data_IF_209860361496
#
_entry.id   IF_209860361496
#
_cell.length_a   1.000
_cell.length_b   1.000
_cell.length_c   1.000
_cell.angle_alpha   90.00
_cell.angle_beta   90.00
_cell.angle_gamma   90.00
#
_symmetry.space_group_name_H-M   'P 1'
#
loop_
_entity.id
_entity.type
_entity.pdbx_description
1 polymer ?
#
# COMPACT_ATOMS: atom_id res chain seq x y z
N UNK A 1 -2.40 11.42 23.66
CA UNK A 1 -2.46 11.73 22.59
C UNK A 1 -3.36 11.45 21.75
N UNK A 2 -4.05 11.57 21.29
CA UNK A 2 -5.55 11.50 20.98
C UNK A 2 -5.79 12.19 19.14
N UNK A 3 -5.92 11.19 18.39
CA UNK A 3 -6.54 11.94 16.63
C UNK A 3 -8.06 11.70 17.06
N UNK A 4 -8.91 13.32 16.86
CA UNK A 4 -9.82 13.42 17.29
C UNK A 4 -10.17 13.85 15.56
N UNK A 5 -11.64 13.21 14.94
CA UNK A 5 -12.12 13.22 14.06
C UNK A 5 -13.70 13.85 13.87
N UNK A 6 -13.96 14.71 13.41
CA UNK A 6 -15.73 15.11 13.35
C UNK A 6 -16.06 14.58 12.16
N UNK A 7 -17.20 13.81 11.68
CA UNK A 7 -17.98 13.74 10.64
C UNK A 7 -18.49 14.82 9.82
N UNK A 8 -18.16 15.00 8.89
CA UNK A 8 -19.01 16.20 7.97
C UNK A 8 -20.36 15.73 7.57
N UNK A 9 -20.78 14.50 7.79
CA UNK A 9 -22.12 14.28 8.01
C UNK A 9 -23.17 13.91 8.49
N UNK A 10 -22.34 14.13 9.97
CA UNK A 10 -23.15 14.00 11.13
C UNK A 10 -22.02 14.56 12.43
N UNK A 11 -23.37 15.00 13.59
CA UNK A 11 -22.67 15.37 14.58
C UNK A 11 -21.66 14.73 15.23
N UNK A 12 -21.10 13.30 15.14
CA UNK A 12 -20.70 12.32 15.62
C UNK A 12 -18.88 12.59 15.56
N UNK A 13 -18.19 12.63 16.69
CA UNK A 13 -17.29 12.24 16.99
C UNK A 13 -16.88 11.06 17.09
N UNK A 14 -15.42 10.65 16.49
CA UNK A 14 -14.75 9.42 16.47
C UNK A 14 -13.00 9.91 17.38
N UNK A 15 -13.09 8.95 18.02
CA UNK A 15 -11.48 9.36 18.96
C UNK A 15 -10.74 8.17 18.69
N UNK A 16 -9.56 8.79 18.41
CA UNK A 16 -8.22 7.54 18.44
C UNK A 16 -7.16 7.88 18.94
N UNK A 17 -6.58 6.37 20.09
CA UNK A 17 -5.70 6.96 20.76
C UNK A 17 -4.29 6.40 20.20
N UNK A 18 -3.71 7.36 20.02
CA UNK A 18 -2.18 7.30 19.56
C UNK A 18 -1.18 6.85 20.39
N UNK A 19 -1.49 7.68 21.35
CA UNK A 19 -0.29 7.48 22.07
C UNK A 19 -0.85 7.32 23.83
N UNK A 20 -0.42 6.48 24.37
CA UNK A 20 -1.24 6.22 25.75
C UNK A 20 0.43 6.64 26.71
N UNK A 21 0.07 7.00 27.94
CA UNK A 21 1.37 7.66 29.44
C UNK A 21 2.78 7.68 28.26
N UNK A 22 2.77 8.32 27.25
CA UNK A 22 3.91 8.61 27.16
C UNK A 22 4.56 10.21 27.71
N UNK A 23 5.59 10.44 28.27
CA UNK A 23 6.60 11.92 28.55
C UNK A 23 6.68 12.27 27.10
N UNK A 24 6.21 13.78 27.12
CA UNK A 24 6.69 14.95 25.64
C UNK A 24 8.09 14.75 25.26
N UNK A 25 8.98 13.73 26.23
CA UNK A 25 10.34 14.12 26.36
C UNK A 25 10.81 13.03 25.17
N UNK A 26 9.69 11.56 25.43
CA UNK A 26 9.84 10.67 24.12
C UNK A 26 9.84 10.84 22.72
N UNK A 27 9.05 12.01 22.61
CA UNK A 27 8.71 12.23 20.97
C UNK A 27 10.24 12.92 20.50
N UNK A 28 11.07 13.23 19.44
CA UNK A 28 11.65 13.94 18.80
C UNK A 28 10.91 15.58 18.29
N UNK A 29 11.33 16.18 18.38
CA UNK A 29 11.14 17.30 17.74
C UNK A 29 10.17 17.62 17.05
N UNK A 30 10.21 17.46 15.58
CA UNK A 30 9.89 16.79 14.36
C UNK A 30 8.32 16.33 14.96
N UNK A 31 8.11 15.17 15.67
CA UNK A 31 7.20 14.48 15.86
C UNK A 31 6.32 15.38 17.03
N UNK A 32 7.05 16.11 17.89
CA UNK A 32 5.71 17.26 18.67
C UNK A 32 5.01 18.08 18.35
N UNK A 33 5.75 18.34 17.04
CA UNK A 33 5.45 19.71 16.27
C UNK A 33 4.15 19.34 15.59
N UNK A 34 4.71 18.17 14.79
CA UNK A 34 3.34 17.66 13.76
C UNK A 34 2.62 17.18 14.45
N UNK A 35 2.41 16.79 16.16
CA UNK A 35 1.22 16.42 17.07
C UNK A 35 0.73 18.12 17.29
N UNK A 36 1.53 18.83 17.16
CA UNK A 36 0.86 20.55 17.93
C UNK A 36 0.03 21.49 17.05
N UNK A 37 0.42 21.22 15.65
CA UNK A 37 0.32 22.02 14.36
C UNK A 37 -0.66 20.95 13.68
N UNK A 38 -1.07 19.84 14.43
CA UNK A 38 -2.11 18.34 13.18
C UNK A 38 -1.70 18.60 12.25
N UNK A 39 -0.71 18.18 11.52
CA UNK A 39 0.04 18.48 10.33
C UNK A 39 -0.30 17.85 8.92
N UNK A 40 -0.67 18.24 7.98
CA UNK A 40 -1.40 17.03 7.00
C UNK A 40 -1.02 15.91 6.76
N UNK A 41 0.25 15.81 7.10
CA UNK A 41 1.40 14.31 6.85
C UNK A 41 1.24 13.52 7.95
N UNK A 42 0.77 13.93 9.28
CA UNK A 42 0.92 13.37 10.37
C UNK A 42 -0.63 12.30 10.54
N UNK A 43 -1.82 13.35 9.88
CA UNK A 43 -3.07 13.21 9.85
C UNK A 43 -3.49 12.07 8.84
N UNK A 44 -2.57 12.00 7.20
CA UNK A 44 -2.27 11.07 6.18
C UNK A 44 -2.04 10.03 7.01
N UNK A 45 -0.93 10.03 7.65
CA UNK A 45 -0.61 8.62 7.86
C UNK A 45 -1.04 7.22 8.82
N UNK A 46 -1.96 8.28 9.57
CA UNK A 46 -2.72 7.54 10.95
C UNK A 46 -4.00 7.27 9.94
N UNK A 47 -4.57 8.24 9.35
CA UNK A 47 -6.03 7.92 8.30
C UNK A 47 -5.54 6.50 7.64
N UNK A 48 -4.28 6.44 7.01
CA UNK A 48 -3.90 5.49 6.19
C UNK A 48 -3.59 4.19 6.50
N UNK A 49 -3.48 4.16 7.82
CA UNK A 49 -2.65 2.71 9.09
C UNK A 49 -4.30 2.07 9.51
N UNK A 50 -4.58 1.10 8.44
CA UNK A 50 -5.50 0.56 8.59
C UNK A 50 -5.48 -0.47 9.92
N UNK A 51 -4.27 -1.20 9.85
CA UNK A 51 -4.27 -1.96 11.77
C UNK A 51 -4.10 -0.68 12.93
N UNK A 52 -4.00 0.20 12.92
CA UNK A 52 -4.04 1.69 13.70
C UNK A 52 -5.46 1.48 13.82
N UNK A 53 -6.31 2.27 12.53
CA UNK A 53 -7.71 2.41 12.62
C UNK A 53 -8.62 0.93 13.38
N UNK A 54 -8.19 0.02 12.82
CA UNK A 54 -8.96 -1.61 13.65
C UNK A 54 -8.55 -1.44 15.25
N UNK A 55 -7.85 -1.24 15.79
CA UNK A 55 -7.42 -1.31 16.94
C UNK A 55 -7.96 -0.45 17.69
N UNK A 56 -8.84 0.77 16.68
CA UNK A 56 -9.32 2.02 17.69
C UNK A 56 -10.46 1.76 17.27
N UNK A 57 -10.91 0.34 17.25
CA UNK A 57 -12.60 -0.01 16.90
C UNK A 57 -13.04 0.40 16.06
N UNK A 58 -12.52 0.72 14.66
CA UNK A 58 -13.08 0.88 13.45
C UNK A 58 -13.67 -0.22 12.83
N UNK A 59 -14.47 -0.72 12.79
CA UNK A 59 -15.17 -2.32 12.44
C UNK A 59 -14.64 -2.36 10.88
N UNK A 60 -15.31 -0.96 9.90
CA UNK A 60 -15.01 -1.21 8.35
C UNK A 60 -14.47 0.20 8.18
N UNK A 61 -14.08 -0.42 7.10
CA UNK A 61 -13.12 0.63 6.27
C UNK A 61 -12.82 0.54 4.73
N UNK A 62 -13.51 1.35 4.20
CA UNK A 62 -13.22 1.66 2.42
C UNK A 62 -11.55 1.14 2.64
N UNK A 63 -11.54 0.74 1.34
CA UNK A 63 -10.53 1.37 0.84
C UNK A 63 -10.31 2.17 -0.28
N UNK A 64 -9.33 2.78 0.24
CA UNK A 64 -9.17 4.73 -0.55
C UNK A 64 -8.97 4.60 -2.25
N UNK A 65 -9.59 5.13 -2.86
CA UNK A 65 -9.21 5.46 -4.16
C UNK A 65 -8.01 5.19 -4.14
N UNK A 66 -7.59 4.81 -5.50
CA UNK A 66 -6.02 4.95 -5.54
C UNK A 66 -5.47 4.71 -7.04
N UNK A 67 -4.16 5.83 -7.71
CA UNK A 67 -4.00 5.38 -9.13
C UNK A 67 -2.58 4.29 -9.27
N UNK A 68 -2.34 3.52 -10.22
CA UNK A 68 -0.91 3.18 -10.54
C UNK A 68 -0.49 3.44 -11.80
N UNK A 69 0.33 4.76 -10.89
CA UNK A 69 1.48 4.82 -11.92
C UNK A 69 2.49 4.59 -12.58
N UNK A 70 3.03 4.72 -13.46
CA UNK A 70 4.30 4.11 -14.44
C UNK A 70 3.66 3.26 -15.77
N UNK A 71 4.71 3.18 -16.45
CA UNK A 71 4.10 2.67 -17.32
C UNK A 71 3.39 1.43 -17.96
N UNK A 72 3.23 0.81 -18.80
CA UNK A 72 2.33 0.04 -19.30
C UNK A 72 3.77 -0.94 -19.92
N UNK A 73 3.78 -2.85 -19.69
CA UNK A 73 4.36 -3.43 -20.17
C UNK A 73 3.38 -4.90 -20.50
N UNK A 74 3.56 -6.04 -21.29
CA UNK A 74 3.17 -7.12 -21.36
C UNK A 74 4.06 -7.99 -20.69
N UNK A 75 2.69 -8.65 -20.14
CA UNK A 75 3.82 -9.86 -19.11
C UNK A 75 4.69 -11.08 -19.80
N UNK A 76 4.10 -10.96 -20.57
CA UNK A 76 5.51 -11.60 -21.22
C UNK A 76 7.11 -10.80 -21.68
N UNK A 77 6.85 -9.59 -21.03
CA UNK A 77 8.40 -9.14 -21.18
C UNK A 77 9.21 -9.33 -19.67
N UNK A 78 10.63 -9.11 -19.94
CA UNK A 78 11.52 -9.84 -18.72
C UNK A 78 11.31 -8.16 -18.09
N UNK A 79 10.53 -8.02 -16.81
CA UNK A 79 10.33 -6.61 -16.15
C UNK A 79 10.51 -7.18 -14.36
N UNK A 80 11.71 -6.17 -14.49
CA UNK A 80 11.40 -5.95 -12.36
C UNK A 80 10.82 -5.01 -11.93
N UNK A 81 9.78 -5.18 -11.85
CA UNK A 81 8.42 -4.38 -11.48
C UNK A 81 8.74 -4.04 -10.00
N UNK A 82 9.40 -2.57 -9.64
CA UNK A 82 8.86 -2.34 -8.08
C UNK A 82 7.61 -1.04 -7.45
N UNK A 83 7.03 -1.60 -7.09
CA UNK A 83 5.58 -1.21 -6.93
C UNK A 83 5.88 -0.34 -4.80
N UNK A 84 5.92 0.65 -5.17
CA UNK A 84 6.06 1.77 -3.75
C UNK A 84 4.15 2.26 -3.77
N UNK A 85 3.84 2.25 -1.84
CA UNK A 85 3.04 2.91 -1.41
C UNK A 85 3.58 3.87 -0.12
N UNK A 86 3.25 5.13 -0.27
CA UNK A 86 3.63 6.04 0.90
C UNK A 86 3.60 5.40 2.39
N UNK A 87 1.82 4.60 2.36
CA UNK A 87 1.44 4.20 3.40
C UNK A 87 1.24 2.66 3.26
N UNK A 88 0.68 2.07 4.84
CA UNK A 88 0.57 0.56 4.65
C UNK A 88 -1.15 0.18 3.99
N UNK A 89 -0.70 -0.77 2.83
CA UNK A 89 -2.14 -0.58 1.28
C UNK A 89 -2.30 -1.73 1.17
N UNK A 90 -3.29 -1.57 2.63
CA UNK A 90 -3.45 -3.48 1.82
C UNK A 90 -4.48 -3.60 1.26
N UNK A 91 -4.11 -3.22 -0.02
CA UNK A 91 -4.98 -3.49 -1.49
C UNK A 91 -3.97 -4.92 -1.74
N UNK A 92 -4.55 -6.21 -2.36
CA UNK A 92 -3.89 -7.11 -2.61
C UNK A 92 -2.69 -7.39 -4.22
N UNK A 93 -2.08 -7.52 -4.00
CA UNK A 93 -0.83 -7.52 -5.28
C UNK A 93 -1.47 -7.71 -6.40
N UNK A 94 -2.48 -9.03 -6.49
CA UNK A 94 -3.39 -9.94 -7.37
C UNK A 94 -4.30 -8.14 -8.44
N UNK A 95 -4.39 -7.66 -7.06
CA UNK A 95 -5.97 -6.56 -7.81
C UNK A 95 -4.80 -5.55 -8.08
N UNK A 96 -3.58 -4.96 -8.25
CA UNK A 96 -2.69 -4.08 -8.72
C UNK A 96 -2.10 -4.48 -9.76
N UNK A 97 -1.53 -5.35 -10.00
CA UNK A 97 -1.06 -6.32 -11.01
C UNK A 97 -2.28 -6.24 -12.37
N UNK A 98 -3.16 -7.12 -11.95
CA UNK A 98 -4.62 -7.07 -13.19
C UNK A 98 -4.82 -6.03 -13.60
N UNK A 99 -5.55 -4.77 -12.47
CA UNK A 99 -5.80 -3.60 -12.97
C UNK A 99 -4.72 -3.02 -14.01
N UNK A 100 -2.92 -2.63 -13.44
CA UNK A 100 -2.38 -2.33 -14.29
C UNK A 100 -2.03 -2.99 -15.81
N UNK A 101 -1.99 -3.75 -15.61
CA UNK A 101 -1.76 -4.97 -16.71
C UNK A 101 -2.78 -5.42 -17.83
N UNK A 102 -3.92 -4.85 -17.49
CA UNK A 102 -5.07 -5.55 -17.57
C UNK A 102 -5.31 -6.99 -18.01
N UNK A 103 -4.87 -7.58 -17.02
CA UNK A 103 -5.30 -9.40 -17.09
C UNK A 103 -6.40 -9.97 -16.10
N UNK A 104 -6.98 -10.83 -16.38
CA UNK A 104 -8.01 -11.93 -16.04
C UNK A 104 -7.48 -12.11 -14.90
N UNK A 105 -8.58 -13.00 -13.92
CA UNK A 105 -7.79 -14.10 -13.00
C UNK A 105 -6.97 -14.69 -13.47
N UNK A 106 -7.76 -15.91 -14.18
CA UNK A 106 -7.62 -17.47 -14.75
C UNK A 106 -5.71 -17.07 -15.55
N UNK A 107 -5.39 -15.85 -16.35
CA UNK A 107 -3.91 -15.09 -17.21
C UNK A 107 -2.93 -15.04 -15.72
N UNK A 108 -3.27 -13.99 -14.67
CA UNK A 108 -2.65 -13.92 -13.22
C UNK A 108 -2.54 -14.97 -12.85
N UNK A 109 -3.23 -15.50 -12.42
CA UNK A 109 -2.78 -17.17 -11.98
C UNK A 109 -1.89 -18.08 -12.80
N UNK A 110 -2.12 -18.17 -14.09
CA UNK A 110 -1.66 -19.20 -14.84
C UNK A 110 0.11 -18.54 -14.92
N UNK A 111 0.32 -17.10 -14.50
CA UNK A 111 1.90 -16.69 -14.66
C UNK A 111 2.49 -17.02 -13.33
N UNK A 112 1.70 -16.42 -12.48
CA UNK A 112 2.23 -17.94 -11.09
C UNK A 112 2.54 -18.61 -11.33
N UNK A 113 1.78 -20.05 -11.51
CA UNK A 113 1.66 -21.18 -11.50
C UNK A 113 3.35 -21.88 -12.32
N UNK A 114 3.22 -21.24 -13.54
CA UNK A 114 4.03 -21.20 -14.40
C UNK A 114 5.53 -20.79 -13.80
N UNK A 115 5.83 -20.13 -12.87
CA UNK A 115 7.04 -18.85 -12.50
C UNK A 115 7.29 -17.90 -12.96
N UNK A 116 6.49 -17.29 -14.09
CA UNK A 116 6.48 -16.94 -14.42
C UNK A 116 6.64 -15.03 -14.03
N UNK A 117 5.70 -15.31 -12.83
CA UNK A 117 5.63 -13.71 -11.81
C UNK A 117 6.08 -14.51 -10.01
N UNK A 118 7.39 -13.75 -10.26
CA UNK A 118 8.02 -14.10 -8.67
C UNK A 118 7.73 -12.75 -7.79
N UNK A 119 8.05 -12.85 -6.71
CA UNK A 119 8.53 -11.51 -5.46
C UNK A 119 9.43 -11.65 -5.06
N UNK A 120 10.09 -10.80 -4.55
CA UNK A 120 11.09 -10.26 -3.21
C UNK A 120 10.59 -9.37 -2.80
N UNK A 121 10.60 -10.09 -1.13
CA UNK A 121 10.98 -11.13 -0.78
C UNK A 121 9.77 -12.29 -1.12
N UNK A 122 10.25 -13.54 -1.16
CA UNK A 122 9.45 -14.41 -1.59
C UNK A 122 7.83 -14.55 -0.55
N UNK A 123 6.40 -14.03 -1.50
CA UNK A 123 5.71 -14.26 -0.29
C UNK A 123 4.07 -15.00 -1.76
N UNK A 124 3.14 -15.57 -0.96
CA UNK A 124 2.20 -15.53 -1.78
C UNK A 124 1.26 -14.02 -2.65
N UNK A 125 2.30 -14.82 -3.82
CA UNK A 125 1.45 -13.76 -4.64
C UNK A 125 -0.46 -13.48 -4.93
N UNK A 126 -1.15 -15.28 -4.56
CA UNK A 126 -2.52 -15.24 -4.86
C UNK A 126 -3.35 -14.45 -3.39
N UNK A 127 -2.53 -14.42 -2.28
CA UNK A 127 -3.34 -13.59 -1.01
C UNK A 127 -2.87 -12.86 -0.73
N UNK A 128 -1.69 -12.44 -0.92
CA UNK A 128 -0.35 -11.45 -0.49
C UNK A 128 -1.12 -9.94 -0.50
N UNK A 129 -1.15 -9.16 -0.09
CA UNK A 129 -1.51 -7.94 0.39
C UNK A 129 -0.03 -6.91 0.19
N UNK A 130 -0.15 -5.87 -0.07
CA UNK A 130 0.93 -5.02 -0.21
C UNK A 130 1.09 -4.49 0.81
N UNK A 131 2.04 -3.78 1.14
CA UNK A 131 2.55 -3.26 2.58
C UNK A 131 2.94 -2.15 2.17
N UNK A 132 3.87 -1.57 2.30
CA UNK A 132 4.71 -0.46 1.81
C UNK A 132 5.61 -0.63 0.35
N UNK A 133 5.87 -1.35 0.07
CA UNK A 133 6.37 -2.03 -0.97
C UNK A 133 6.21 -3.75 -1.46
N UNK A 134 6.47 -4.04 -3.04
CA UNK A 134 7.06 -4.94 -3.08
C UNK A 134 7.65 -5.21 -4.45
N UNK A 135 8.64 -6.26 -4.79
CA UNK A 135 9.37 -6.29 -6.20
C UNK A 135 8.92 -7.38 -6.34
N UNK A 136 8.29 -7.00 -7.74
CA UNK A 136 8.07 -8.37 -8.45
C UNK A 136 8.85 -8.70 -9.84
N UNK A 137 9.10 -9.61 -10.24
CA UNK A 137 10.18 -10.07 -11.47
C UNK A 137 8.98 -10.48 -12.49
N UNK A 138 8.74 -10.36 -13.69
CA UNK A 138 8.43 -11.23 -14.63
C UNK A 138 8.95 -11.40 -15.88
N UNK A 139 9.10 -12.85 -15.87
CA UNK A 139 10.17 -13.27 -17.04
C UNK A 139 9.28 -13.90 -18.20
N UNK A 140 9.74 -13.89 -19.32
CA UNK A 140 9.68 -14.80 -20.36
C UNK A 140 9.75 -16.23 -20.43
N UNK A 141 9.19 -16.43 -21.38
CA UNK A 141 9.26 -18.11 -21.10
C UNK A 141 10.47 -18.34 -22.15
N UNK A 142 10.75 -17.50 -22.47
CA UNK A 142 12.20 -17.64 -23.81
C UNK A 142 13.90 -16.98 -23.67
N UNK A 143 14.81 -17.52 -23.05
CA UNK A 143 15.71 -17.61 -22.51
C UNK A 143 16.55 -16.50 -22.24
N UNK A 144 17.31 -16.82 -20.87
CA UNK A 144 18.28 -15.96 -20.24
C UNK A 144 18.62 -14.01 -20.47
N UNK A 145 17.59 -13.18 -20.17
CA UNK A 145 18.02 -12.15 -20.35
C UNK A 145 18.03 -11.17 -19.01
N UNK A 146 18.63 -9.92 -18.86
CA UNK A 146 18.52 -9.70 -17.80
C UNK A 146 17.46 -8.41 -18.17
N UNK A 147 16.54 -8.42 -17.16
CA UNK A 147 15.27 -7.94 -16.66
C UNK A 147 15.62 -6.28 -16.64
N UNK A 148 14.60 -6.02 -17.53
CA UNK A 148 14.68 -4.35 -17.13
C UNK A 148 14.07 -3.55 -15.82
N UNK A 149 14.36 -2.77 -14.63
CA UNK A 149 13.82 -2.27 -13.97
C UNK A 149 13.07 -1.36 -14.17
N UNK A 150 11.84 -1.58 -13.95
CA UNK A 150 10.56 -0.40 -14.18
C UNK A 150 10.10 -0.35 -12.32
N UNK A 151 9.88 1.38 -12.34
CA UNK A 151 9.35 1.23 -10.75
C UNK A 151 8.09 2.00 -10.74
N UNK A 152 7.15 1.93 -10.12
CA UNK A 152 5.72 1.49 -10.04
C UNK A 152 5.11 2.91 -8.97
N UNK A 153 5.22 3.92 -8.75
CA UNK A 153 4.83 4.71 -7.69
C UNK A 153 3.19 4.28 -7.27
N UNK A 154 2.44 3.70 -6.34
CA UNK A 154 1.33 4.00 -6.14
C UNK A 154 0.94 5.59 -5.65
N UNK A 155 0.10 6.41 -6.71
CA UNK A 155 -0.37 7.55 -6.12
C UNK A 155 -1.70 7.85 -5.83
N UNK A 156 -1.71 8.97 -4.97
CA UNK A 156 -2.95 9.50 -4.46
C UNK A 156 -4.03 8.81 -4.15
N UNK A 157 -4.13 9.05 -3.23
CA UNK A 157 -6.14 8.88 -2.59
C UNK A 157 -6.93 9.90 -2.86
N UNK A 158 -7.02 10.37 -3.47
CA UNK A 158 -8.34 11.70 -3.67
C UNK A 158 -9.49 11.67 -2.27
#
# INVERSE_FOLDING_TARGET
>A
MWLIYNCLNCDNSWNARVHSHISPQSLNLLQLEDFQNNSHSLVEKYAMDMDFLYRNGVDEVDIPQYSIIGEVFLPSEDVELEIKSKYLFPVKVSALIREKLHLSQAEYLRSIDNGNIESIPAQDLKKGKLKRGITLVFRSCHDFFIPHKRIFPISRIQ
#
